data_IF_710708675017
#
_entry.id   IF_710708675017
#
_cell.length_a   1.000
_cell.length_b   1.000
_cell.length_c   1.000
_cell.angle_alpha   90.00
_cell.angle_beta   90.00
_cell.angle_gamma   90.00
#
_symmetry.space_group_name_H-M   'P 1'
#
loop_
_entity.id
_entity.type
_entity.pdbx_description
1 polymer ?
#
# COMPACT_ATOMS: atom_id res chain seq x y z
N UNK A 1 28.29 24.14 8.03
CA UNK A 1 27.59 23.62 6.63
C UNK A 1 26.78 23.31 7.01
N UNK A 2 25.61 23.56 6.33
CA UNK A 2 24.19 22.66 6.04
C UNK A 2 24.08 21.22 5.96
N UNK A 3 24.09 20.22 5.89
CA UNK A 3 23.56 18.92 5.21
C UNK A 3 22.48 18.36 5.11
N UNK A 4 21.89 18.05 4.15
CA UNK A 4 20.85 17.65 4.13
C UNK A 4 20.48 16.29 3.01
N UNK A 5 19.21 15.30 3.04
CA UNK A 5 18.99 14.80 2.07
C UNK A 5 18.16 15.21 0.60
N UNK A 6 18.64 14.98 -0.56
CA UNK A 6 17.73 15.16 -1.49
C UNK A 6 16.45 14.36 -1.90
N UNK A 7 15.50 15.43 -1.56
CA UNK A 7 13.85 15.06 -2.22
C UNK A 7 13.70 15.14 -3.98
N UNK A 8 12.22 14.66 -4.43
CA UNK A 8 12.33 14.76 -5.80
C UNK A 8 10.72 15.56 -6.33
N UNK A 9 10.05 15.61 -5.23
CA UNK A 9 8.95 16.35 -5.31
C UNK A 9 9.16 17.78 -5.35
N UNK A 10 7.83 18.85 -6.04
CA UNK A 10 8.40 20.28 -6.32
C UNK A 10 8.14 20.77 -4.72
N UNK A 11 7.35 20.38 -4.28
CA UNK A 11 7.56 21.10 -2.56
C UNK A 11 8.01 21.16 -2.04
N UNK A 12 9.15 19.86 -1.64
CA UNK A 12 10.36 19.86 -1.19
C UNK A 12 11.37 20.20 -1.82
N UNK A 13 11.84 20.27 -3.37
CA UNK A 13 12.69 21.13 -4.08
C UNK A 13 12.52 22.37 -3.49
N UNK A 14 11.14 23.17 -3.62
CA UNK A 14 11.33 25.13 -3.36
C UNK A 14 11.82 24.75 -1.98
N UNK A 15 11.34 23.56 -0.75
CA UNK A 15 12.09 24.19 0.16
C UNK A 15 13.97 24.07 -0.16
N UNK A 16 14.13 22.77 -0.30
CA UNK A 16 15.96 22.82 -0.53
C UNK A 16 15.98 24.16 -1.27
N UNK A 17 15.66 24.51 -2.51
CA UNK A 17 15.98 25.77 -3.04
C UNK A 17 16.38 27.29 -2.52
N UNK A 18 15.12 26.91 -1.75
CA UNK A 18 15.02 28.29 -1.11
C UNK A 18 16.31 28.29 0.30
N UNK A 19 16.64 27.15 0.74
CA UNK A 19 17.84 26.75 2.09
C UNK A 19 19.40 26.82 1.43
N UNK A 20 19.61 26.56 -0.12
CA UNK A 20 20.39 26.77 -0.76
C UNK A 20 20.87 28.44 -0.92
N UNK A 21 19.63 29.30 -1.39
CA UNK A 21 19.80 30.22 -1.70
C UNK A 21 20.16 31.30 -0.24
N UNK A 22 19.59 30.90 0.60
CA UNK A 22 19.69 31.81 2.07
C UNK A 22 21.44 31.08 2.32
N UNK A 23 22.27 30.03 2.46
CA UNK A 23 23.25 29.40 2.46
C UNK A 23 23.98 30.08 1.99
N UNK A 24 24.21 30.56 0.18
CA UNK A 24 24.66 31.36 -0.49
C UNK A 24 24.82 32.44 -0.28
N UNK A 25 23.54 33.27 0.09
CA UNK A 25 23.98 34.53 0.60
C UNK A 25 25.09 34.38 2.22
N UNK A 26 24.57 33.79 2.97
CA UNK A 26 25.48 33.95 3.93
C UNK A 26 26.72 33.18 3.96
N UNK A 27 27.17 32.54 2.83
CA UNK A 27 28.38 31.89 2.68
C UNK A 27 28.57 30.50 3.35
N UNK A 28 27.38 29.97 4.03
CA UNK A 28 27.24 29.02 4.46
C UNK A 28 27.74 27.50 3.09
N UNK A 29 28.40 26.57 3.27
CA UNK A 29 28.76 25.35 2.59
C UNK A 29 27.43 24.49 2.72
N UNK A 30 26.85 24.15 1.85
CA UNK A 30 25.80 23.12 1.36
C UNK A 30 26.27 22.06 1.32
N UNK A 31 26.27 21.00 1.66
CA UNK A 31 26.25 19.53 1.26
C UNK A 31 24.92 18.46 1.42
N UNK A 32 24.47 18.15 -0.25
CA UNK A 32 23.54 17.13 -0.24
C UNK A 32 23.46 15.43 -0.44
N UNK A 33 22.88 14.79 0.11
CA UNK A 33 23.45 13.08 -0.58
C UNK A 33 21.44 12.67 -0.91
N UNK A 34 21.92 11.56 -1.59
CA UNK A 34 20.68 10.60 -1.79
C UNK A 34 20.73 9.29 -0.86
N UNK A 35 19.61 9.26 -0.51
CA UNK A 35 19.50 8.35 0.84
C UNK A 35 18.30 7.44 0.94
N UNK A 36 17.19 7.84 0.05
CA UNK A 36 15.79 7.69 0.46
C UNK A 36 15.24 6.05 -0.32
N UNK A 37 16.54 5.85 -1.56
CA UNK A 37 16.16 4.43 -2.12
C UNK A 37 17.04 3.59 -1.93
N UNK A 38 16.95 1.78 -1.97
CA UNK A 38 17.66 0.89 -2.06
C UNK A 38 18.98 0.76 -2.77
N UNK A 39 18.39 1.39 -4.32
CA UNK A 39 19.67 1.35 -5.17
C UNK A 39 20.03 2.79 -5.63
N UNK A 40 21.36 2.98 -5.15
CA UNK A 40 21.76 4.60 -4.97
C UNK A 40 21.54 4.94 -6.44
N UNK A 41 20.85 6.50 -7.07
CA UNK A 41 20.83 7.30 -8.11
C UNK A 41 22.23 7.12 -8.56
N UNK A 42 23.16 7.41 -8.54
CA UNK A 42 24.30 7.12 -9.57
C UNK A 42 24.40 5.99 -9.58
N UNK A 43 24.17 4.99 -9.29
CA UNK A 43 24.31 3.92 -9.70
C UNK A 43 23.98 2.84 -10.82
N UNK A 44 22.32 3.66 -10.92
CA UNK A 44 21.54 3.21 -12.45
C UNK A 44 22.28 3.32 -13.52
N UNK A 45 22.21 2.61 -14.46
CA UNK A 45 22.64 2.39 -15.78
C UNK A 45 21.57 3.08 -16.66
N UNK A 46 20.90 4.82 -15.88
CA UNK A 46 20.42 5.34 -16.33
C UNK A 46 20.65 6.89 -16.69
N UNK A 47 20.48 7.31 -17.16
CA UNK A 47 20.24 9.04 -16.83
C UNK A 47 18.44 9.21 -16.67
N UNK A 48 18.38 10.71 -16.35
CA UNK A 48 17.01 10.18 -15.20
C UNK A 48 16.52 10.77 -16.13
N UNK A 49 16.34 11.14 -17.79
CA UNK A 49 14.93 10.88 -19.08
C UNK A 49 14.75 9.28 -19.47
N UNK A 50 16.04 8.45 -19.21
CA UNK A 50 15.73 7.44 -19.50
C UNK A 50 15.69 5.91 -18.57
N UNK A 51 15.03 6.75 -17.53
CA UNK A 51 14.60 5.70 -16.15
C UNK A 51 13.51 4.50 -17.36
N UNK A 52 13.45 3.99 -17.29
CA UNK A 52 11.75 2.78 -17.55
C UNK A 52 10.55 3.18 -17.70
N UNK A 53 9.76 3.52 -18.59
CA UNK A 53 8.64 3.34 -17.96
C UNK A 53 7.37 2.28 -17.97
N UNK A 54 7.77 1.23 -17.39
CA UNK A 54 7.46 -0.28 -16.88
C UNK A 54 8.47 -1.04 -15.91
N UNK A 55 7.99 -0.88 -14.70
CA UNK A 55 8.70 -1.39 -13.48
C UNK A 55 8.87 -3.33 -13.79
N UNK A 56 8.74 -3.78 -14.75
CA UNK A 56 9.65 -5.07 -15.08
C UNK A 56 10.70 -4.38 -15.70
N UNK A 57 11.12 -3.78 -16.90
CA UNK A 57 11.92 -3.56 -17.44
C UNK A 57 13.04 -2.66 -15.95
N UNK A 58 12.77 -1.80 -15.33
CA UNK A 58 13.39 -1.31 -14.09
C UNK A 58 13.90 -2.20 -13.05
N UNK A 59 13.31 -3.07 -12.59
CA UNK A 59 13.23 -4.17 -11.72
C UNK A 59 14.97 -5.13 -12.42
N UNK A 60 14.18 -5.43 -13.64
CA UNK A 60 15.02 -6.83 -14.55
C UNK A 60 16.35 -6.09 -14.38
N UNK A 61 16.97 -4.61 -14.87
CA UNK A 61 18.33 -3.77 -15.28
C UNK A 61 18.82 -3.91 -13.92
N UNK A 62 18.15 -3.32 -12.86
CA UNK A 62 18.58 -2.77 -11.35
C UNK A 62 19.21 -4.32 -10.57
N UNK A 63 18.03 -5.34 -10.66
CA UNK A 63 18.67 -6.69 -10.33
C UNK A 63 20.10 -7.21 -10.92
N UNK A 64 20.44 -6.92 -12.34
CA UNK A 64 21.18 -7.40 -13.21
C UNK A 64 22.61 -6.70 -13.19
N UNK A 65 22.48 -5.22 -13.50
CA UNK A 65 23.31 -4.23 -13.15
C UNK A 65 23.75 -3.34 -12.17
N UNK A 66 23.01 -2.93 -11.28
CA UNK A 66 23.36 -2.21 -9.79
C UNK A 66 23.48 -3.15 -8.57
N UNK A 67 24.31 -2.57 -7.70
CA UNK A 67 24.40 -3.20 -6.70
C UNK A 67 23.98 -2.34 -5.34
N UNK A 68 23.57 -3.35 -4.36
CA UNK A 68 22.86 -2.34 -3.25
C UNK A 68 24.28 -1.94 -2.48
N UNK A 69 24.11 -0.75 -2.54
CA UNK A 69 25.62 -0.37 -1.56
C UNK A 69 25.54 -0.68 -0.05
N UNK A 70 26.62 -0.84 0.58
CA UNK A 70 26.98 -0.93 1.82
C UNK A 70 26.23 0.18 2.86
N UNK A 71 26.01 -0.80 4.32
CA UNK A 71 25.65 0.47 5.05
C UNK A 71 27.44 1.78 5.48
N UNK A 72 26.29 2.76 6.13
CA UNK A 72 27.60 3.64 6.40
C UNK A 72 27.80 2.88 7.92
N UNK A 73 29.30 3.25 8.01
CA UNK A 73 29.69 2.37 9.47
C UNK A 73 29.00 3.36 9.81
N UNK A 74 28.79 3.15 11.48
CA UNK A 74 28.10 3.33 12.89
C UNK A 74 29.91 4.26 13.39
N UNK A 75 29.27 5.61 13.38
CA UNK A 75 30.37 6.70 14.33
C UNK A 75 30.61 6.20 15.88
N UNK A 76 31.41 5.35 16.17
CA UNK A 76 31.54 4.62 17.49
C UNK A 76 31.33 5.67 18.26
N UNK A 77 31.88 7.16 18.27
CA UNK A 77 31.81 8.39 18.87
C UNK A 77 31.12 9.99 18.12
N UNK A 78 30.34 9.55 18.63
CA UNK A 78 29.55 11.58 17.61
C UNK A 78 30.38 12.12 19.16
N UNK A 79 30.87 13.63 18.20
CA UNK A 79 31.07 14.76 19.34
C UNK A 79 29.90 15.18 19.57
N UNK A 80 29.99 16.00 21.25
CA UNK A 80 28.87 16.80 21.51
C UNK A 80 28.41 17.58 20.91
N UNK A 81 26.83 17.87 20.85
CA UNK A 81 25.75 18.73 20.06
C UNK A 81 27.03 20.00 20.48
N UNK A 82 26.68 21.06 19.26
CA UNK A 82 27.32 22.50 19.29
C UNK A 82 26.27 23.32 20.73
N UNK A 83 26.96 24.24 21.49
CA UNK A 83 26.40 24.83 22.66
C UNK A 83 25.61 25.77 21.73
N UNK A 84 24.57 25.90 22.28
CA UNK A 84 23.81 26.73 21.58
C UNK A 84 23.49 28.22 22.10
N UNK A 85 24.14 29.26 22.10
CA UNK A 85 23.91 30.70 22.84
C UNK A 85 21.91 30.70 23.26
N UNK A 86 22.10 31.06 24.89
CA UNK A 86 20.49 30.30 25.27
C UNK A 86 20.33 29.55 25.62
N UNK A 87 20.62 28.55 25.21
CA UNK A 87 20.95 27.10 26.06
C UNK A 87 19.47 26.20 25.41
N UNK A 88 18.80 26.80 24.63
CA UNK A 88 17.37 26.73 24.33
C UNK A 88 17.09 25.87 23.00
N UNK A 89 17.72 24.44 23.08
CA UNK A 89 17.36 23.54 21.57
C UNK A 89 16.02 23.65 20.98
N UNK A 90 14.82 23.98 21.70
CA UNK A 90 13.43 24.14 21.16
C UNK A 90 13.25 22.98 21.82
N UNK A 91 11.75 22.86 22.29
CA UNK A 91 10.21 21.61 22.42
C UNK A 91 9.84 20.70 21.74
N UNK A 92 10.25 19.08 21.54
CA UNK A 92 8.83 18.94 20.69
C UNK A 92 7.71 19.57 20.69
N UNK A 93 6.92 19.79 19.70
CA UNK A 93 5.80 20.22 19.49
C UNK A 93 4.76 19.12 19.80
N UNK A 94 3.45 19.65 20.29
CA UNK A 94 2.46 18.48 20.54
C UNK A 94 1.60 18.79 19.28
N UNK A 95 0.31 17.94 19.10
CA UNK A 95 -0.40 18.19 17.76
C UNK A 95 -0.81 19.48 17.90
N UNK A 96 -1.85 19.87 18.87
CA UNK A 96 -2.31 20.82 18.94
C UNK A 96 -1.74 22.46 18.89
N UNK A 97 -0.33 22.03 19.63
CA UNK A 97 0.42 23.26 19.02
C UNK A 97 1.02 23.11 17.37
N UNK A 98 0.74 22.20 16.56
CA UNK A 98 1.20 21.54 15.40
C UNK A 98 -0.49 22.29 14.62
N UNK A 99 -1.39 22.47 15.38
CA UNK A 99 -3.12 22.94 14.75
C UNK A 99 -3.30 21.54 14.07
N UNK A 100 -2.94 20.33 14.46
CA UNK A 100 -3.52 19.41 13.90
C UNK A 100 -4.68 18.38 14.77
N UNK A 101 -6.04 18.42 14.57
CA UNK A 101 -7.31 18.12 15.03
C UNK A 101 -7.11 16.70 15.23
N UNK A 102 -7.13 15.74 16.39
CA UNK A 102 -7.56 14.78 16.41
C UNK A 102 -8.59 14.51 14.96
N UNK A 103 -8.12 13.15 14.73
CA UNK A 103 -9.95 12.86 13.59
C UNK A 103 -10.72 12.03 14.89
N UNK A 104 -11.75 12.89 15.23
CA UNK A 104 -12.80 12.58 16.34
C UNK A 104 -13.74 11.25 15.67
N UNK A 105 -12.74 10.21 15.65
CA UNK A 105 -13.82 9.10 15.36
C UNK A 105 -14.81 8.20 16.11
N UNK A 106 -15.00 9.20 16.94
CA UNK A 106 -15.89 8.00 18.23
C UNK A 106 -15.46 6.76 18.91
N UNK A 107 -13.74 6.70 18.90
CA UNK A 107 -13.44 5.42 19.19
C UNK A 107 -12.16 5.74 19.83
N UNK A 108 -11.99 4.56 20.53
CA UNK A 108 -10.25 5.08 21.05
C UNK A 108 -9.40 4.69 20.32
N UNK A 109 -8.25 6.06 20.33
CA UNK A 109 -7.39 6.04 20.17
C UNK A 109 -5.66 5.60 20.69
N UNK A 110 -5.25 4.74 20.09
CA UNK A 110 -4.83 4.02 18.74
C UNK A 110 -6.33 3.04 19.17
N UNK A 111 -6.43 2.27 17.77
CA UNK A 111 -7.84 1.71 17.61
C UNK A 111 -7.30 0.43 17.85
N UNK A 112 -7.64 -0.58 19.13
CA UNK A 112 -7.12 -1.90 18.98
C UNK A 112 -6.98 -2.93 18.02
N UNK A 113 -8.02 -2.84 17.06
CA UNK A 113 -7.92 -3.48 15.55
C UNK A 113 -7.22 -2.99 14.49
N UNK A 114 -6.11 -1.90 14.38
CA UNK A 114 -5.29 -1.74 13.89
C UNK A 114 -3.88 -2.57 13.51
N UNK A 115 -3.75 -3.07 12.16
CA UNK A 115 -2.80 -3.78 11.93
C UNK A 115 -1.09 -3.25 11.88
N UNK A 116 -1.25 -2.23 12.83
CA UNK A 116 -0.31 -1.12 12.53
C UNK A 116 -0.29 -0.68 14.15
N UNK A 117 -0.26 -1.19 15.14
CA UNK A 117 0.02 -1.25 16.68
C UNK A 117 1.66 -0.80 17.16
N UNK A 118 1.79 -0.42 16.02
CA UNK A 118 3.65 0.41 16.56
C UNK A 118 3.71 1.59 16.74
N UNK A 119 5.03 2.24 17.56
CA UNK A 119 5.19 3.48 17.70
C UNK A 119 5.92 4.12 16.68
N UNK A 120 5.82 5.13 16.85
CA UNK A 120 7.45 5.82 15.66
C UNK A 120 8.63 5.78 16.22
N UNK A 121 9.41 6.36 15.60
CA UNK A 121 11.25 6.56 15.39
C UNK A 121 11.75 5.37 15.24
N UNK A 122 13.28 5.43 15.05
CA UNK A 122 13.88 4.47 14.24
C UNK A 122 13.89 3.05 15.51
N UNK A 123 14.05 3.07 16.70
CA UNK A 123 14.47 2.35 17.95
C UNK A 123 13.03 1.34 17.50
N UNK A 124 11.65 1.77 17.13
CA UNK A 124 10.69 0.91 17.25
C UNK A 124 10.58 0.12 15.49
N UNK A 125 11.30 1.15 14.54
CA UNK A 125 11.27 0.52 13.18
C UNK A 125 12.26 -0.70 13.22
N UNK A 126 13.57 -0.80 14.22
CA UNK A 126 14.35 -1.96 14.41
C UNK A 126 14.17 -3.19 15.18
N UNK A 127 13.55 -2.74 16.04
CA UNK A 127 12.68 -3.65 16.88
C UNK A 127 11.45 -4.34 15.98
N UNK A 128 10.63 -3.81 15.31
CA UNK A 128 9.88 -4.47 14.15
C UNK A 128 10.33 -5.37 13.02
N UNK A 129 11.55 -4.97 12.55
CA UNK A 129 12.81 -5.68 11.79
C UNK A 129 12.73 -7.01 12.57
N UNK A 130 13.81 -6.81 13.62
CA UNK A 130 14.34 -8.00 14.51
C UNK A 130 13.04 -8.89 15.07
N UNK A 131 11.76 -8.38 15.34
CA UNK A 131 10.72 -9.22 15.79
C UNK A 131 10.40 -10.04 14.44
N UNK A 132 10.05 -9.35 13.07
CA UNK A 132 9.12 -9.75 11.82
C UNK A 132 10.46 -10.88 11.46
N UNK A 133 11.81 -10.66 11.61
CA UNK A 133 12.72 -11.46 10.81
C UNK A 133 13.03 -12.68 11.79
N UNK A 134 13.21 -12.16 13.01
CA UNK A 134 13.94 -13.15 13.62
C UNK A 134 13.35 -13.88 14.85
N UNK A 135 12.27 -13.18 15.52
CA UNK A 135 11.42 -13.62 16.77
C UNK A 135 10.14 -14.69 15.84
N UNK A 136 9.08 -13.72 15.20
CA UNK A 136 8.15 -14.78 14.61
C UNK A 136 8.53 -15.37 13.36
N UNK A 137 10.01 -15.43 12.98
CA UNK A 137 10.48 -16.00 10.96
C UNK A 137 9.09 -15.59 10.29
N UNK A 138 8.43 -14.89 10.23
CA UNK A 138 7.34 -14.57 9.34
C UNK A 138 8.11 -14.29 7.65
N UNK A 139 8.98 -13.42 7.58
CA UNK A 139 9.43 -13.31 6.57
C UNK A 139 9.97 -14.21 5.60
N UNK A 140 9.90 -15.85 6.16
CA UNK A 140 10.35 -16.42 5.06
C UNK A 140 8.55 -17.19 4.38
N UNK A 141 7.48 -16.29 4.95
CA UNK A 141 5.84 -17.02 4.64
C UNK A 141 5.55 -15.62 4.02
N UNK A 142 6.18 -14.62 3.47
CA UNK A 142 5.75 -13.13 3.13
C UNK A 142 5.01 -13.09 1.58
N UNK A 143 5.78 -13.96 0.85
CA UNK A 143 4.82 -13.90 -0.24
C UNK A 143 3.43 -14.44 -0.50
N UNK A 144 3.25 -15.48 0.75
CA UNK A 144 2.05 -16.61 0.66
C UNK A 144 0.81 -15.26 1.65
N UNK A 145 1.33 -14.59 2.67
CA UNK A 145 0.74 -13.73 3.33
C UNK A 145 0.22 -12.30 3.58
N UNK A 146 1.33 -11.79 2.51
CA UNK A 146 1.14 -10.22 1.82
C UNK A 146 -0.34 -9.91 1.87
N UNK A 147 -1.43 -10.47 1.32
CA UNK A 147 -2.18 -10.25 0.71
C UNK A 147 -3.23 -10.72 1.89
N UNK A 148 -2.75 -10.60 3.24
CA UNK A 148 -4.13 -10.73 4.51
C UNK A 148 -4.40 -9.21 5.02
N UNK A 149 -5.32 -9.39 5.53
CA UNK A 149 -6.29 -7.88 6.46
C UNK A 149 -6.10 -7.97 7.70
N UNK A 150 -5.88 -8.68 8.08
CA UNK A 150 -5.92 -9.01 9.75
C UNK A 150 -4.73 -9.55 10.76
N UNK A 151 -4.64 -8.79 11.55
CA UNK A 151 -3.05 -8.60 12.18
C UNK A 151 -1.99 -8.37 11.93
N UNK A 152 -0.92 -8.25 12.77
CA UNK A 152 0.51 -7.65 12.62
C UNK A 152 1.35 -8.36 11.45
N UNK A 153 1.26 -9.40 11.29
CA UNK A 153 2.09 -10.40 10.92
C UNK A 153 1.47 -10.34 9.62
N UNK A 154 1.03 -10.46 8.79
CA UNK A 154 0.45 -10.84 7.37
C UNK A 154 1.54 -10.28 6.18
N UNK A 155 2.04 -9.14 6.94
CA UNK A 155 3.38 -7.97 6.19
C UNK A 155 4.35 -7.63 6.89
N UNK A 156 5.19 -7.12 6.65
CA UNK A 156 6.67 -6.53 7.42
C UNK A 156 6.16 -5.27 8.57
N UNK A 157 5.23 -4.53 7.53
CA UNK A 157 4.48 -3.19 8.12
C UNK A 157 5.65 -2.06 8.29
N UNK A 158 6.56 -2.54 7.46
CA UNK A 158 7.91 -1.26 7.73
C UNK A 158 7.74 0.35 7.19
N UNK A 159 6.55 0.46 6.57
CA UNK A 159 6.55 1.52 5.30
C UNK A 159 6.10 2.98 6.35
N UNK A 160 5.66 3.12 7.39
CA UNK A 160 5.60 4.10 8.12
C UNK A 160 7.06 4.66 8.32
N UNK A 161 8.09 3.80 8.82
CA UNK A 161 9.38 3.99 9.24
C UNK A 161 10.47 4.46 7.60
N UNK A 162 9.92 3.41 7.02
CA UNK A 162 10.91 3.86 5.39
C UNK A 162 9.84 4.97 4.84
N UNK A 163 8.87 5.73 5.12
CA UNK A 163 8.38 7.05 4.73
C UNK A 163 8.97 8.34 5.04
N UNK A 164 9.06 8.14 6.31
CA UNK A 164 9.49 9.35 7.24
C UNK A 164 11.21 8.77 7.41
N UNK A 165 12.01 7.91 6.77
CA UNK A 165 13.75 7.78 6.95
C UNK A 165 14.12 7.09 8.37
N UNK A 166 12.82 6.72 9.34
CA UNK A 166 13.50 6.41 10.50
C UNK A 166 14.00 4.61 10.16
N UNK A 167 14.40 4.47 9.44
CA UNK A 167 14.66 2.76 9.09
C UNK A 167 15.15 3.03 7.19
N UNK A 168 16.39 2.70 7.20
CA UNK A 168 16.98 2.87 5.35
C UNK A 168 16.41 1.69 5.05
N UNK A 169 15.95 2.14 3.64
CA UNK A 169 15.91 0.77 3.33
C UNK A 169 16.65 -0.68 2.91
N UNK A 170 18.35 0.32 2.63
CA UNK A 170 19.48 0.04 2.95
C UNK A 170 19.71 -1.07 3.74
N UNK A 171 19.36 -0.91 4.94
CA UNK A 171 19.28 -1.36 6.20
C UNK A 171 18.46 -2.73 6.20
N UNK A 172 17.35 -3.12 5.90
CA UNK A 172 16.31 -3.72 5.75
C UNK A 172 17.08 -4.81 4.50
N UNK A 173 17.17 -4.28 3.38
CA UNK A 173 18.08 -5.42 2.52
C UNK A 173 19.13 -5.73 3.34
N UNK A 174 19.84 -5.15 3.69
CA UNK A 174 21.05 -6.07 4.59
C UNK A 174 20.77 -7.01 5.70
N UNK A 175 20.02 -6.63 6.80
CA UNK A 175 19.04 -7.37 7.97
C UNK A 175 18.22 -8.88 6.64
N UNK A 176 18.27 -8.81 6.05
CA UNK A 176 17.66 -9.44 4.97
C UNK A 176 18.22 -10.63 4.61
N UNK A 177 19.59 -10.24 3.64
CA UNK A 177 20.58 -10.87 3.49
C UNK A 177 21.41 -11.89 4.48
N UNK A 178 21.08 -11.11 6.08
CA UNK A 178 21.83 -11.88 7.21
C UNK A 178 20.90 -13.23 7.64
N UNK A 179 19.88 -12.62 7.27
CA UNK A 179 18.57 -13.69 7.72
C UNK A 179 18.78 -14.88 6.73
N UNK A 180 18.82 -14.70 5.55
CA UNK A 180 18.82 -15.49 4.15
C UNK A 180 20.19 -16.30 4.90
N UNK A 181 21.16 -15.74 5.16
CA UNK A 181 22.46 -16.57 5.32
C UNK A 181 22.49 -17.49 6.29
N UNK A 182 21.39 -17.11 7.74
CA UNK A 182 21.41 -17.95 8.98
C UNK A 182 20.33 -18.77 8.89
N UNK A 183 18.97 -18.61 8.02
CA UNK A 183 18.22 -19.42 7.81
C UNK A 183 18.01 -19.77 6.90
N UNK A 184 17.00 -19.22 6.08
CA UNK A 184 16.57 -19.43 4.80
C UNK A 184 16.49 -18.29 3.58
N UNK A 185 16.51 -18.44 2.47
CA UNK A 185 16.34 -17.26 1.09
C UNK A 185 15.40 -18.63 -0.08
N UNK A 186 14.53 -17.35 -0.13
CA UNK A 186 12.90 -18.65 -0.79
C UNK A 186 12.55 -17.07 -1.50
N UNK A 187 11.35 -17.80 -1.75
CA UNK A 187 10.63 -16.31 -3.04
C UNK A 187 9.77 -15.83 -1.76
N UNK A 188 10.02 -15.69 -0.81
CA UNK A 188 9.72 -14.81 -0.04
C UNK A 188 10.20 -13.55 0.66
N UNK A 189 11.53 -14.13 0.96
CA UNK A 189 12.56 -13.25 1.09
C UNK A 189 13.01 -12.64 0.08
N UNK A 190 12.96 -13.03 -0.90
CA UNK A 190 13.12 -12.21 -2.80
C UNK A 190 11.77 -11.12 -2.84
N UNK A 191 11.07 -11.71 -2.28
CA UNK A 191 9.57 -10.91 -2.41
C UNK A 191 9.48 -9.64 -1.58
N UNK A 192 10.35 -9.41 -0.54
CA UNK A 192 10.27 -7.93 0.37
C UNK A 192 11.57 -7.24 -0.72
N UNK A 193 12.20 -7.49 -0.78
CA UNK A 193 12.91 -6.78 -1.96
C UNK A 193 12.80 -6.45 -3.29
N UNK A 194 11.76 -6.81 -3.70
CA UNK A 194 10.28 -7.00 -4.68
C UNK A 194 9.96 -5.30 -4.50
N UNK A 195 9.62 -5.64 -3.30
CA UNK A 195 8.23 -5.00 -3.08
C UNK A 195 9.09 -2.95 -2.53
N UNK A 196 10.75 -3.34 -2.02
CA UNK A 196 11.32 -2.33 -2.00
C UNK A 196 11.93 -1.42 -3.20
N UNK A 197 12.09 -2.31 -4.61
CA UNK A 197 12.39 -2.18 -5.60
C UNK A 197 10.77 -1.70 -6.05
N UNK A 198 9.87 -1.56 -5.88
CA UNK A 198 8.50 -1.06 -6.23
C UNK A 198 8.56 0.64 -5.75
N UNK A 199 9.17 0.83 -4.32
CA UNK A 199 8.89 2.29 -3.87
C UNK A 199 10.20 2.80 -4.27
N UNK A 200 11.32 2.14 -5.02
CA UNK A 200 12.30 2.87 -5.43
C UNK A 200 11.71 3.46 -6.81
N UNK A 201 10.94 2.26 -7.40
CA UNK A 201 10.71 2.34 -9.04
C UNK A 201 9.64 3.74 -8.97
N UNK A 202 8.61 4.15 -7.90
CA UNK A 202 7.93 5.20 -7.89
C UNK A 202 8.63 6.71 -7.73
N UNK A 203 9.63 6.13 -6.59
CA UNK A 203 10.36 7.47 -6.46
C UNK A 203 11.17 8.07 -7.90
N UNK A 204 11.90 6.90 -8.37
CA UNK A 204 12.48 7.11 -9.84
C UNK A 204 12.06 7.82 -10.62
N UNK A 205 10.59 7.64 -10.72
CA UNK A 205 9.68 8.09 -11.87
C UNK A 205 9.05 9.24 -11.18
N UNK A 206 8.82 9.62 -9.96
CA UNK A 206 8.46 11.12 -10.22
C UNK A 206 9.63 11.72 -10.02
N UNK A 207 11.12 11.13 -9.66
CA UNK A 207 12.38 12.14 -10.31
C UNK A 207 12.37 12.42 -11.77
N UNK A 208 12.25 11.49 -12.12
CA UNK A 208 11.70 11.36 -14.28
C UNK A 208 10.55 12.29 -14.33
N UNK A 209 9.18 12.21 -14.18
CA UNK A 209 8.12 13.06 -14.30
C UNK A 209 7.89 14.62 -13.92
N UNK A 210 8.13 14.65 -12.23
CA UNK A 210 8.33 15.51 -11.58
C UNK A 210 6.72 15.80 -11.61
N UNK A 211 5.94 17.17 -11.80
CA UNK A 211 5.06 17.61 -11.22
C UNK A 211 3.75 16.74 -12.00
N UNK A 212 4.11 16.02 -13.80
CA UNK A 212 3.27 15.46 -13.96
C UNK A 212 2.49 14.03 -13.06
N UNK A 213 3.32 13.68 -11.88
CA UNK A 213 2.69 12.65 -10.99
C UNK A 213 1.52 13.21 -10.93
N UNK A 214 0.97 14.55 -10.61
CA UNK A 214 -0.43 15.20 -9.77
C UNK A 214 -1.19 15.76 -10.43
N UNK A 215 -0.70 16.26 -12.18
CA UNK A 215 -1.69 16.04 -13.18
C UNK A 215 -3.16 15.34 -13.16
N UNK A 216 -4.34 15.78 -13.74
CA UNK A 216 -5.18 15.22 -13.82
C UNK A 216 -5.21 14.24 -15.04
N UNK A 217 -4.08 14.49 -15.71
CA UNK A 217 -3.80 13.41 -17.17
C UNK A 217 -3.06 12.37 -16.50
N UNK A 218 -2.25 12.87 -15.39
CA UNK A 218 -1.24 11.38 -14.89
C UNK A 218 0.12 11.74 -15.57
N UNK A 219 1.08 11.07 -15.72
CA UNK A 219 2.83 11.01 -16.47
C UNK A 219 2.52 10.27 -17.78
N UNK A 220 1.08 10.00 -18.31
CA UNK A 220 1.00 9.78 -19.54
C UNK A 220 -0.02 11.02 -20.53
N UNK A 221 -0.21 12.15 -19.78
CA UNK A 221 -0.75 13.10 -20.15
C UNK A 221 -2.21 13.12 -20.91
N UNK A 222 -2.55 12.06 -20.51
CA UNK A 222 -4.09 12.04 -21.03
C UNK A 222 -5.51 12.76 -20.45
N UNK A 223 -5.92 13.26 -21.81
CA UNK A 223 -7.36 13.74 -20.79
C UNK A 223 -8.28 12.97 -20.57
N UNK A 224 -8.66 12.95 -19.32
CA UNK A 224 -9.86 12.09 -18.77
C UNK A 224 -10.68 13.27 -18.02
N UNK A 225 -12.31 13.26 -18.53
CA UNK A 225 -13.27 13.91 -17.76
C UNK A 225 -13.78 13.30 -16.82
N UNK A 226 -13.21 13.59 -15.94
CA UNK A 226 -13.08 13.34 -14.41
C UNK A 226 -14.18 14.02 -13.81
N UNK A 227 -14.81 12.76 -12.59
CA UNK A 227 -16.12 14.01 -12.16
C UNK A 227 -15.63 14.15 -10.82
N UNK A 228 -16.20 14.90 -9.96
CA UNK A 228 -16.07 15.42 -8.80
C UNK A 228 -17.37 15.37 -7.89
N UNK A 229 -17.96 14.22 -7.93
CA UNK A 229 -19.07 14.12 -7.07
C UNK A 229 -19.21 13.66 -5.50
N UNK A 230 -19.10 15.09 -5.13
CA UNK A 230 -18.88 15.42 -3.55
C UNK A 230 -19.47 14.38 -2.94
N UNK A 231 -20.82 14.22 -2.92
CA UNK A 231 -21.71 12.86 -1.73
C UNK A 231 -21.02 11.78 -2.20
N UNK A 232 -20.89 10.90 -3.77
CA UNK A 232 -20.26 10.01 -3.48
C UNK A 232 -18.78 10.03 -3.01
N UNK A 233 -17.68 10.77 -2.75
CA UNK A 233 -16.59 10.93 -2.26
C UNK A 233 -16.68 10.82 -1.24
N UNK A 234 -17.62 11.75 -0.19
CA UNK A 234 -17.81 11.65 0.95
C UNK A 234 -17.85 10.21 1.58
N UNK A 235 -19.49 9.41 0.76
CA UNK A 235 -19.43 7.73 0.83
C UNK A 235 -18.69 7.06 1.08
N UNK A 236 -17.67 7.41 0.08
CA UNK A 236 -16.32 6.58 0.03
C UNK A 236 -15.67 6.83 0.98
N UNK A 237 -15.44 7.91 1.28
CA UNK A 237 -14.09 8.51 2.21
C UNK A 237 -14.52 7.65 4.10
N UNK A 238 -16.20 7.71 4.30
CA UNK A 238 -16.55 7.32 5.50
C UNK A 238 -17.39 6.18 5.59
N UNK A 239 -16.33 5.47 4.45
CA UNK A 239 -17.08 3.39 4.83
C UNK A 239 -18.69 3.68 4.42
N UNK A 240 -19.36 4.25 3.97
CA UNK A 240 -20.61 4.15 3.30
C UNK A 240 -20.91 3.91 2.35
N UNK A 241 -20.06 2.99 1.17
CA UNK A 241 -20.53 3.10 -0.37
C UNK A 241 -21.35 1.71 -0.33
N UNK A 242 -21.73 1.13 1.06
CA UNK A 242 -22.88 -0.40 0.26
C UNK A 242 -22.04 -1.19 -0.15
N UNK A 243 -20.88 -0.97 -0.49
CA UNK A 243 -19.95 -2.44 -0.45
C UNK A 243 -19.29 -2.85 0.24
N UNK A 244 -19.29 -3.63 1.48
CA UNK A 244 -18.98 -3.94 2.68
C UNK A 244 -16.99 -4.36 2.43
N UNK A 245 -16.42 -4.63 1.73
CA UNK A 245 -15.14 -4.67 1.13
C UNK A 245 -14.41 -3.76 1.40
N UNK A 246 -15.23 -2.73 0.61
CA UNK A 246 -14.49 -1.39 0.14
C UNK A 246 -14.56 -0.30 1.79
N UNK A 247 -16.21 -0.56 2.28
CA UNK A 247 -15.97 0.12 3.29
C UNK A 247 -15.68 -0.51 4.31
N UNK A 248 -15.02 -1.66 4.68
CA UNK A 248 -14.74 -1.98 5.82
C UNK A 248 -12.59 -1.63 5.72
N UNK A 249 -12.17 -1.64 4.53
CA UNK A 249 -11.16 -0.96 4.49
C UNK A 249 -11.23 0.77 4.46
N UNK A 250 -12.12 1.41 4.15
CA UNK A 250 -11.54 2.75 4.50
C UNK A 250 -12.29 3.14 5.79
N UNK A 251 -13.23 2.25 6.60
CA UNK A 251 -13.38 2.52 7.85
C UNK A 251 -11.84 2.00 8.74
N UNK A 252 -10.89 0.98 7.85
CA UNK A 252 -9.62 0.86 8.68
C UNK A 252 -8.61 1.88 8.27
N UNK A 253 -8.81 2.91 7.09
CA UNK A 253 -7.80 3.71 6.98
C UNK A 253 -8.37 4.76 8.18
N UNK A 254 -9.98 5.08 8.36
CA UNK A 254 -10.27 6.40 9.06
C UNK A 254 -9.66 6.45 10.48
N UNK A 255 -9.86 4.82 11.24
CA UNK A 255 -9.82 5.19 12.35
C UNK A 255 -8.24 4.67 12.83
N UNK A 256 -7.52 4.28 12.09
CA UNK A 256 -6.07 3.80 12.36
C UNK A 256 -5.06 4.41 11.26
N UNK A 257 -5.46 5.00 10.32
CA UNK A 257 -5.21 5.77 9.64
C UNK A 257 -3.68 4.55 8.84
N UNK A 258 -3.97 3.51 9.02
CA UNK A 258 -3.52 2.17 8.35
C UNK A 258 -4.18 1.18 7.14
N UNK A 259 -3.97 1.09 6.33
CA UNK A 259 -4.38 -0.14 4.89
C UNK A 259 -3.70 -0.93 4.50
N UNK A 260 -4.09 -2.32 4.53
CA UNK A 260 -3.35 -3.47 3.64
C UNK A 260 -3.36 -2.75 2.07
N UNK A 261 -2.05 -3.07 1.83
CA UNK A 261 -1.83 -2.82 -0.26
C UNK A 261 -3.19 -3.74 -0.78
N UNK A 262 -3.62 -4.77 -0.43
CA UNK A 262 -4.46 -5.40 -1.08
C UNK A 262 -5.97 -4.42 -1.07
N UNK A 263 -6.23 -4.00 0.16
CA UNK A 263 -6.94 -2.55 0.57
C UNK A 263 -7.11 -1.61 -0.42
N UNK A 264 -6.18 -0.89 -0.48
CA UNK A 264 -5.48 0.04 -1.21
C UNK A 264 -5.77 0.14 -2.53
N UNK A 265 -5.37 -0.98 -3.44
CA UNK A 265 -5.84 -1.53 -4.49
C UNK A 265 -7.12 -1.90 -5.03
N UNK A 266 -8.33 -2.02 -4.22
CA UNK A 266 -9.58 -2.15 -4.68
C UNK A 266 -10.07 -0.96 -4.14
N UNK A 267 -9.94 0.34 -3.10
CA UNK A 267 -10.66 1.40 -3.21
C UNK A 267 -10.10 2.47 -4.09
N UNK A 268 -9.23 2.11 -4.45
CA UNK A 268 -8.56 3.36 -5.09
C UNK A 268 -9.39 2.69 -6.69
N UNK A 269 -9.13 1.47 -7.07
CA UNK A 269 -9.87 0.58 -8.31
C UNK A 269 -11.42 1.28 -8.58
N UNK A 270 -12.21 0.85 -6.86
CA UNK A 270 -13.63 1.35 -6.84
C UNK A 270 -13.71 2.92 -7.05
N UNK A 271 -12.92 3.91 -6.79
CA UNK A 271 -13.43 5.02 -6.81
C UNK A 271 -12.80 5.45 -8.20
N UNK A 272 -12.06 5.13 -8.79
CA UNK A 272 -11.45 5.56 -10.44
C UNK A 272 -12.67 5.02 -11.07
N UNK A 273 -12.95 3.50 -11.34
CA UNK A 273 -13.45 2.62 -11.97
C UNK A 273 -14.53 2.26 -11.81
N UNK A 274 -15.38 2.14 -10.11
CA UNK A 274 -17.04 1.96 -10.34
C UNK A 274 -17.54 3.81 -10.12
N UNK A 275 -16.89 3.97 -9.18
CA UNK A 275 -17.64 5.36 -8.98
C UNK A 275 -17.36 6.55 -10.33
N UNK A 276 -16.31 6.65 -11.23
CA UNK A 276 -15.45 7.55 -11.73
C UNK A 276 -15.31 8.54 -11.48
N UNK A 277 -14.80 8.73 -10.06
CA UNK A 277 -14.21 9.83 -9.60
C UNK A 277 -13.04 10.52 -10.41
N UNK A 278 -12.46 11.55 -9.68
CA UNK A 278 -11.18 12.13 -10.49
C UNK A 278 -10.25 11.44 -9.00
N UNK A 279 -8.92 10.37 -9.40
CA UNK A 279 -8.12 9.87 -8.73
C UNK A 279 -7.72 10.67 -7.46
N UNK A 280 -7.34 12.29 -8.37
CA UNK A 280 -6.41 12.65 -7.07
C UNK A 280 -7.04 13.31 -5.70
N UNK A 281 -8.82 13.29 -5.34
CA UNK A 281 -9.81 13.25 -4.23
C UNK A 281 -9.24 12.00 -3.53
N UNK A 282 -8.93 10.54 -4.20
CA UNK A 282 -8.91 9.80 -3.37
C UNK A 282 -6.79 10.09 -2.70
N UNK A 283 -6.01 10.36 -3.78
CA UNK A 283 -4.65 10.33 -3.39
C UNK A 283 -4.54 11.28 -2.38
N UNK A 284 -5.62 12.60 -2.25
CA UNK A 284 -4.73 13.52 -0.88
C UNK A 284 -5.95 13.07 0.22
N UNK A 285 -6.73 12.42 -0.16
CA UNK A 285 -7.45 11.66 1.36
C UNK A 285 -6.52 10.44 1.58
N UNK A 286 -5.94 9.78 1.13
CA UNK A 286 -4.48 8.50 1.18
C UNK A 286 -3.59 9.60 2.13
N UNK A 287 -3.12 10.83 1.48
CA UNK A 287 -2.32 11.62 2.03
C UNK A 287 -2.78 12.22 3.27
N UNK A 288 -3.48 12.84 3.29
CA UNK A 288 -3.91 13.67 4.85
C UNK A 288 -4.30 11.80 6.03
N UNK A 289 -4.46 10.53 5.71
CA UNK A 289 -4.92 9.90 6.65
C UNK A 289 -3.88 8.88 6.77
N UNK A 290 -2.63 8.71 5.63
CA UNK A 290 -1.70 7.35 5.76
C UNK A 290 -0.66 7.69 6.75
N UNK A 291 -0.50 6.84 7.80
CA UNK A 291 0.57 6.95 8.43
C UNK A 291 2.41 6.53 7.52
N UNK A 292 1.92 5.99 7.03
CA UNK A 292 2.40 5.40 5.74
C UNK A 292 3.34 6.78 4.97
N UNK A 293 2.16 7.78 4.80
CA UNK A 293 2.26 8.55 3.12
C UNK A 293 3.82 8.64 2.97
N UNK A 294 3.90 8.20 1.58
CA UNK A 294 4.78 8.83 1.13
C UNK A 294 4.49 8.88 -0.24
N UNK A 295 5.06 10.51 -0.59
CA UNK A 295 4.54 11.32 -1.96
C UNK A 295 4.68 10.57 -3.11
N UNK A 296 5.62 9.86 -3.60
CA UNK A 296 6.14 9.45 -4.84
C UNK A 296 5.11 7.71 -4.40
N UNK A 297 5.12 6.97 -3.70
CA UNK A 297 4.34 5.89 -3.39
C UNK A 297 3.08 5.67 -3.80
N UNK A 298 2.28 7.22 -2.93
CA UNK A 298 0.94 7.57 -2.88
C UNK A 298 0.55 7.90 -3.95
N UNK A 299 1.20 8.63 -4.98
CA UNK A 299 0.55 9.14 -6.01
C UNK A 299 1.15 8.31 -7.37
N UNK A 300 2.24 7.70 -7.20
CA UNK A 300 2.54 6.78 -8.27
C UNK A 300 1.70 5.58 -8.03
N UNK A 301 0.89 5.26 -7.22
CA UNK A 301 -0.14 3.54 -7.29
C UNK A 301 -1.37 4.35 -7.99
N UNK A 302 -1.47 5.26 -7.11
CA UNK A 302 -3.17 6.28 -7.57
C UNK A 302 -2.70 6.59 -9.15
N UNK A 303 -1.79 6.70 -9.86
CA UNK A 303 -1.25 7.01 -11.39
C UNK A 303 -2.11 5.51 -11.95
N UNK A 304 -1.23 4.42 -11.20
CA UNK A 304 -1.68 3.05 -11.86
C UNK A 304 -3.21 2.75 -11.81
N UNK A 305 -3.79 2.91 -10.63
CA UNK A 305 -4.64 2.19 -10.29
C UNK A 305 -6.09 3.30 -11.32
N UNK A 306 -5.29 4.79 -11.58
CA UNK A 306 -6.40 5.57 -12.47
C UNK A 306 -5.81 5.00 -13.93
N UNK A 307 -4.89 4.39 -14.24
CA UNK A 307 -4.90 3.60 -15.92
C UNK A 307 -3.89 5.15 -16.20
N UNK A 308 -3.18 6.06 -16.09
CA UNK A 308 -2.61 6.89 -16.24
C UNK A 308 -1.15 7.09 -15.81
N UNK A 309 -1.16 5.81 -15.32
CA UNK A 309 0.56 5.97 -14.91
C UNK A 309 1.25 4.72 -16.06
N UNK A 310 2.06 4.01 -15.14
CA UNK A 310 3.12 3.08 -16.49
C UNK A 310 2.57 1.70 -16.19
N UNK A 311 1.56 1.46 -16.34
CA UNK A 311 0.61 0.39 -16.48
C UNK A 311 0.44 -0.10 -18.10
N UNK A 312 1.17 -0.75 -18.31
CA UNK A 312 0.70 -1.15 -20.18
C UNK A 312 -0.63 -1.50 -20.31
N UNK A 313 -1.92 -1.99 -19.09
CA UNK A 313 -2.57 -2.01 -18.89
C UNK A 313 -3.65 -1.28 -18.67
N UNK A 314 -4.68 -0.36 -19.36
CA UNK A 314 -5.07 1.21 -19.20
C UNK A 314 -6.56 0.32 -18.75
N UNK A 315 -7.05 -0.73 -18.93
CA UNK A 315 -8.18 -0.76 -18.71
C UNK A 315 -8.55 -1.69 -16.90
N UNK A 316 -7.80 -2.00 -16.20
CA UNK A 316 -7.38 -3.07 -15.49
C UNK A 316 -8.70 -2.46 -14.06
N UNK A 317 -9.49 -3.29 -13.87
CA UNK A 317 -10.47 -2.92 -12.77
C UNK A 317 -10.49 -3.90 -12.00
N UNK A 318 -10.70 -3.53 -10.69
CA UNK A 318 -10.85 -4.90 -9.68
C UNK A 318 -12.52 -4.88 -9.61
N UNK A 319 -12.91 -6.14 -9.67
CA UNK A 319 -14.38 -6.79 -8.91
C UNK A 319 -14.16 -6.71 -7.79
N UNK A 320 -15.18 -6.25 -6.91
CA UNK A 320 -14.93 -5.78 -5.46
C UNK A 320 -15.66 -7.16 -4.72
N UNK A 321 -16.53 -7.31 -5.52
CA UNK A 321 -17.19 -8.98 -4.66
C UNK A 321 -16.08 -10.36 -4.71
N UNK A 322 -15.90 -10.42 -6.12
CA UNK A 322 -14.57 -11.43 -6.13
C UNK A 322 -13.37 -11.32 -5.36
N UNK A 323 -13.09 -9.74 -5.11
CA UNK A 323 -11.73 -9.55 -4.11
C UNK A 323 -12.16 -9.76 -3.18
N UNK A 324 -13.47 -9.46 -2.38
CA UNK A 324 -14.32 -9.82 -1.12
C UNK A 324 -13.44 -11.23 -0.98
N UNK A 325 -14.02 -12.41 -1.81
CA UNK A 325 -14.26 -13.59 -1.69
C UNK A 325 -13.05 -14.31 -1.79
N UNK A 326 -12.53 -13.89 -2.60
CA UNK A 326 -10.79 -14.20 -3.23
C UNK A 326 -9.97 -13.79 -1.39
N UNK A 327 -9.99 -12.86 -0.89
CA UNK A 327 -9.01 -12.57 0.33
C UNK A 327 -9.89 -12.08 1.78
N UNK A 328 -10.94 -12.12 1.73
CA UNK A 328 -11.31 -12.41 3.15
C UNK A 328 -12.88 -13.53 3.02
N UNK A 329 -12.37 -14.87 2.64
CA UNK A 329 -13.39 -15.43 2.12
C UNK A 329 -14.70 -15.97 3.34
N UNK A 330 -14.20 -15.85 4.74
CA UNK A 330 -14.97 -15.87 5.92
C UNK A 330 -15.72 -14.74 6.15
N UNK A 331 -15.85 -13.82 5.70
CA UNK A 331 -15.91 -12.16 5.98
C UNK A 331 -15.41 -11.59 7.31
N UNK A 332 -14.44 -12.29 8.12
CA UNK A 332 -13.40 -11.88 9.22
C UNK A 332 -13.55 -10.16 9.37
N UNK A 333 -12.68 -10.02 7.80
CA UNK A 333 -12.50 -8.64 7.79
C UNK A 333 -13.30 -7.48 7.49
N UNK A 334 -14.43 -8.00 7.02
CA UNK A 334 -15.66 -6.90 6.73
C UNK A 334 -16.41 -7.03 8.34
N UNK A 335 -16.48 -7.90 8.84
CA UNK A 335 -17.04 -8.29 10.24
C UNK A 335 -16.19 -6.92 11.25
N UNK A 336 -14.85 -7.41 11.44
CA UNK A 336 -13.78 -6.27 12.22
C UNK A 336 -14.65 -4.90 12.06
N UNK A 337 -14.47 -4.53 10.91
CA UNK A 337 -14.31 -3.20 10.52
C UNK A 337 -16.02 -2.26 10.39
N UNK A 338 -17.13 -3.24 9.89
CA UNK A 338 -18.51 -3.43 9.80
C UNK A 338 -19.27 -4.27 10.39
N UNK A 339 -19.02 -3.90 12.01
CA UNK A 339 -19.79 -4.74 12.84
C UNK A 339 -21.17 -4.68 13.02
N UNK A 340 -21.83 -3.75 12.07
CA UNK A 340 -23.31 -4.07 11.75
C UNK A 340 -23.89 -4.76 11.21
N UNK A 341 -22.45 -5.37 9.99
CA UNK A 341 -22.99 -6.54 9.24
C UNK A 341 -22.49 -8.39 10.06
N UNK A 342 -22.15 -8.21 11.23
CA UNK A 342 -21.97 -9.50 11.84
C UNK A 342 -22.38 -10.38 11.88
N UNK A 343 -23.93 -10.13 11.54
CA UNK A 343 -24.77 -11.29 11.74
C UNK A 343 -24.87 -11.91 10.52
N UNK A 344 -24.70 -11.29 9.35
CA UNK A 344 -24.42 -11.50 8.06
C UNK A 344 -23.91 -13.36 7.90
N UNK A 345 -24.78 -14.38 7.02
CA UNK A 345 -23.64 -15.27 6.78
C UNK A 345 -22.65 -15.00 6.21
N UNK A 346 -21.80 -16.15 6.45
CA UNK A 346 -20.63 -15.74 5.76
C UNK A 346 -20.65 -15.73 4.31
N UNK A 347 -21.04 -16.81 3.86
CA UNK A 347 -21.11 -16.29 2.10
C UNK A 347 -22.14 -15.45 1.23
N UNK A 348 -22.71 -14.79 2.23
CA UNK A 348 -23.39 -13.53 1.61
C UNK A 348 -22.96 -12.10 2.22
N UNK A 349 -21.98 -12.19 3.35
CA UNK A 349 -21.57 -10.70 3.75
C UNK A 349 -20.60 -10.18 2.48
N UNK A 350 -20.40 -10.55 1.98
CA UNK A 350 -19.83 -9.61 0.71
C UNK A 350 -21.29 -8.81 -0.23
N UNK A 351 -22.13 -9.18 0.01
CA UNK A 351 -23.32 -8.91 -0.82
C UNK A 351 -24.52 -9.02 -0.10
N UNK A 352 -24.24 -7.94 1.07
CA UNK A 352 -25.81 -8.00 1.97
C UNK A 352 -26.98 -7.30 1.17
N UNK A 353 -27.00 -6.64 0.18
CA UNK A 353 -28.53 -6.40 -0.18
C UNK A 353 -29.25 -7.50 -1.23
N UNK A 354 -28.35 -8.77 -1.32
CA UNK A 354 -29.11 -9.74 -1.65
C UNK A 354 -29.78 -10.79 -0.88
N UNK A 355 -29.91 -10.80 0.09
CA UNK A 355 -31.01 -11.14 1.53
C UNK A 355 -31.71 -11.22 1.29
N UNK A 356 -32.54 -12.13 1.44
CA UNK A 356 -34.12 -12.26 1.08
C UNK A 356 -35.02 -11.81 2.47
N UNK A 357 -35.66 -10.64 2.64
CA UNK A 357 -36.39 -10.54 3.59
C UNK A 357 -36.50 -11.09 4.96
N UNK A 358 -36.75 -12.60 4.67
CA UNK A 358 -36.55 -13.38 6.03
C UNK A 358 -35.55 -13.48 6.11
N UNK A 359 -34.27 -13.37 5.72
CA UNK A 359 -32.89 -13.72 5.65
C UNK A 359 -32.38 -12.40 6.88
N UNK A 360 -33.05 -11.19 6.51
CA UNK A 360 -32.78 -9.90 6.68
C UNK A 360 -33.18 -9.40 8.01
N UNK A 361 -34.62 -10.11 8.11
CA UNK A 361 -35.69 -9.80 8.88
C UNK A 361 -35.08 -11.25 10.06
N UNK A 362 -34.73 -12.04 10.10
CA UNK A 362 -33.70 -13.21 10.87
C UNK A 362 -32.87 -12.57 11.69
N UNK A 363 -32.21 -11.97 10.99
CA UNK A 363 -30.46 -11.13 11.65
C UNK A 363 -30.99 -9.81 11.74
N UNK A 364 -32.09 -9.19 12.10
CA UNK A 364 -32.72 -7.66 12.39
C UNK A 364 -31.48 -6.51 11.40
N UNK A 365 -31.34 -7.04 10.08
CA UNK A 365 -30.78 -5.69 9.21
C UNK A 365 -31.64 -5.51 8.32
N UNK A 366 -31.78 -4.09 8.18
CA UNK A 366 -32.46 -3.04 7.36
C UNK A 366 -31.36 -2.20 6.73
N UNK A 367 -31.56 -2.60 5.39
CA UNK A 367 -30.00 -1.98 4.27
C UNK A 367 -31.63 -0.29 4.09
N UNK A 368 -30.36 0.51 4.19
CA UNK A 368 -30.95 2.15 4.30
C UNK A 368 -30.66 2.88 5.52
N UNK A 369 -30.67 1.71 6.58
CA UNK A 369 -31.34 2.10 8.18
C UNK A 369 -29.74 1.61 9.10
N UNK A 370 -29.61 0.71 8.86
CA UNK A 370 -28.63 -0.20 9.79
C UNK A 370 -27.00 -0.39 8.81
N UNK A 371 -27.38 -0.87 7.33
CA UNK A 371 -26.23 -0.78 6.49
C UNK A 371 -26.43 0.35 5.28
N UNK A 372 -25.70 0.79 4.44
CA UNK A 372 -26.46 1.43 3.08
C UNK A 372 -26.97 0.72 2.21
N UNK A 373 -27.45 0.88 1.46
CA UNK A 373 -27.28 0.29 0.26
C UNK A 373 -26.98 0.49 -0.68
N UNK A 374 -26.22 -0.53 -1.85
CA UNK A 374 -24.97 -0.09 -2.83
C UNK A 374 -25.41 1.51 -3.43
N UNK A 375 -24.17 2.17 -3.48
CA UNK A 375 -24.31 3.48 -4.58
C UNK A 375 -24.16 3.13 -5.70
N UNK A 376 -23.12 1.88 -6.46
CA UNK A 376 -23.48 1.44 -7.46
C UNK A 376 -23.60 -0.07 -7.22
N UNK A 377 -24.17 -0.90 -8.30
CA UNK A 377 -23.55 -2.39 -8.97
C UNK A 377 -23.29 -2.52 -10.16
N UNK A 378 -22.21 -2.88 -10.17
CA UNK A 378 -21.40 -3.46 -11.41
C UNK A 378 -22.00 -4.16 -12.18
N UNK A 379 -22.29 -4.67 -13.41
CA UNK A 379 -22.99 -5.64 -14.04
C UNK A 379 -22.16 -7.00 -14.02
N UNK A 380 -20.70 -6.98 -13.54
CA UNK A 380 -19.55 -7.98 -13.67
C UNK A 380 -19.99 -8.74 -12.36
N UNK A 381 -20.21 -8.20 -11.13
CA UNK A 381 -20.72 -8.21 -9.79
C UNK A 381 -21.63 -9.75 -9.65
N UNK A 382 -22.65 -9.64 -10.47
CA UNK A 382 -23.74 -10.56 -10.75
C UNK A 382 -23.49 -11.73 -10.76
N UNK A 383 -21.94 -11.98 -11.42
CA UNK A 383 -21.31 -13.16 -12.00
C UNK A 383 -20.80 -13.91 -10.71
N UNK A 384 -21.04 -13.32 -9.47
CA UNK A 384 -20.49 -13.81 -8.40
C UNK A 384 -21.85 -13.85 -7.31
N UNK A 385 -22.60 -13.35 -6.77
CA UNK A 385 -24.06 -14.31 -6.64
C UNK A 385 -24.39 -14.90 -7.05
N UNK A 386 -24.49 -15.32 -8.02
CA UNK A 386 -25.15 -16.94 -8.50
C UNK A 386 -24.55 -18.06 -7.89
N UNK A 387 -23.27 -18.11 -7.39
CA UNK A 387 -22.54 -19.29 -7.18
C UNK A 387 -22.86 -19.54 -5.71
N UNK A 388 -22.93 -18.58 -5.08
CA UNK A 388 -23.03 -18.59 -3.43
C UNK A 388 -24.53 -19.82 -3.38
N UNK A 389 -25.44 -19.55 -4.47
CA UNK A 389 -27.33 -20.74 -4.36
C UNK A 389 -26.49 -21.96 -4.92
N UNK A 390 -25.56 -21.92 -5.04
CA UNK A 390 -24.80 -24.21 -5.14
C UNK A 390 -25.27 -24.58 -4.37
N UNK A 391 -25.97 -25.96 -4.36
CA UNK A 391 -26.33 -26.72 -3.17
C UNK A 391 -24.95 -27.69 -3.23
N UNK A 392 -24.66 -27.93 -2.09
CA UNK A 392 -23.48 -28.99 -2.08
C UNK A 392 -23.75 -30.16 -2.79
N UNK A 393 -22.56 -30.95 -3.98
CA UNK A 393 -23.04 -31.71 -4.27
C UNK A 393 -22.48 -33.12 -3.58
N UNK A 394 -24.27 -33.77 -3.99
CA UNK A 394 -23.97 -34.89 -3.83
C UNK A 394 -23.03 -35.65 -3.64
N UNK A 395 -22.29 -36.74 -2.53
CA UNK A 395 -21.12 -37.99 -2.75
C UNK A 395 -21.42 -39.36 -3.88
N UNK A 396 -23.41 -39.33 -3.75
CA UNK A 396 -23.13 -40.49 -4.29
C UNK A 396 -23.36 -40.47 -5.94
N UNK A 397 -23.58 -39.75 -6.55
CA UNK A 397 -23.16 -39.98 -8.13
C UNK A 397 -22.24 -39.58 -8.87
N UNK A 398 -21.00 -39.93 -8.20
CA UNK A 398 -19.44 -39.88 -9.22
C UNK A 398 -18.99 -41.43 -9.80
N UNK A 399 -20.05 -42.22 -9.99
CA UNK A 399 -19.05 -43.99 -10.30
C UNK A 399 -19.61 -43.76 -12.22
N UNK A 400 -18.67 -42.97 -12.78
CA UNK A 400 -18.40 -43.02 -14.00
C UNK A 400 -17.80 -42.22 -14.86
N UNK A 401 -16.31 -43.14 -15.15
CA UNK A 401 -15.54 -43.40 -16.40
C UNK A 401 -14.23 -41.71 -16.23
N UNK A 402 -13.10 -42.11 -16.36
CA UNK A 402 -12.25 -41.02 -16.94
C UNK A 402 -10.96 -40.91 -15.60
N UNK A 403 -9.84 -42.13 -16.20
CA UNK A 403 -8.78 -41.70 -15.27
C UNK A 403 -8.06 -40.26 -16.02
N UNK A 404 -8.07 -39.00 -15.27
CA UNK A 404 -7.22 -37.99 -15.18
C UNK A 404 -6.82 -37.28 -14.19
N UNK A 405 -5.37 -36.98 -14.12
CA UNK A 405 -4.46 -36.74 -12.97
C UNK A 405 -4.91 -35.72 -11.80
N UNK A 406 -4.45 -35.66 -10.51
CA UNK A 406 -4.64 -34.85 -9.59
C UNK A 406 -4.89 -33.54 -9.88
N UNK A 407 -6.02 -32.82 -9.12
CA UNK A 407 -5.91 -31.54 -9.21
C UNK A 407 -4.89 -30.87 -8.26
N UNK A 408 -3.82 -30.34 -8.93
CA UNK A 408 -3.01 -29.18 -8.25
C UNK A 408 -4.19 -28.03 -7.42
N UNK A 409 -3.38 -27.73 -6.28
CA UNK A 409 -4.32 -26.80 -5.60
C UNK A 409 -4.26 -25.50 -6.32
N UNK A 410 -5.34 -24.59 -5.96
CA UNK A 410 -5.26 -23.41 -6.41
C UNK A 410 -4.40 -22.56 -7.06
N UNK A 411 -4.24 -22.52 -8.16
CA UNK A 411 -2.63 -21.11 -8.70
C UNK A 411 -3.39 -20.02 -8.40
N UNK A 412 -2.71 -19.13 -7.90
CA UNK A 412 -3.37 -18.01 -7.95
C UNK A 412 -2.80 -16.91 -8.94
N UNK A 413 -4.24 -16.80 -9.80
CA UNK A 413 -3.37 -16.04 -11.13
C UNK A 413 -3.77 -14.71 -11.30
N UNK A 414 -2.60 -14.24 -10.79
CA UNK A 414 -1.96 -12.80 -9.99
C UNK A 414 -0.80 -12.60 -10.27
N UNK A 415 -0.19 -13.46 -10.14
CA UNK A 415 1.16 -12.71 -10.14
C UNK A 415 2.27 -13.58 -10.74
N UNK A 416 1.39 -15.10 -11.28
CA UNK A 416 2.55 -16.32 -11.86
C UNK A 416 2.99 -15.86 -13.49
N UNK A 417 2.37 -14.75 -14.11
CA UNK A 417 3.48 -13.93 -15.32
C UNK A 417 4.68 -13.63 -15.35
N UNK A 418 5.34 -13.51 -14.01
CA UNK A 418 6.70 -13.08 -14.31
C UNK A 418 7.57 -13.87 -14.11
N UNK A 419 7.22 -15.53 -14.20
CA UNK A 419 8.05 -16.33 -14.31
C UNK A 419 8.06 -17.34 -15.53
N UNK A 420 7.32 -17.21 -16.57
CA UNK A 420 7.70 -17.59 -18.06
C UNK A 420 9.27 -17.34 -18.56
N UNK A 421 9.67 -18.05 -18.06
CA UNK A 421 11.41 -18.36 -18.60
C UNK A 421 10.93 -19.13 -20.10
N UNK A 422 11.80 -18.35 -21.13
CA UNK A 422 11.80 -18.93 -22.54
C UNK A 422 12.69 -19.95 -22.30
N UNK A 423 12.42 -21.46 -22.59
CA UNK A 423 13.35 -22.12 -22.65
C UNK A 423 13.88 -22.16 -24.29
N UNK A 424 14.89 -21.51 -24.55
CA UNK A 424 16.07 -21.69 -25.98
C UNK A 424 16.36 -23.07 -25.63
N UNK A 425 15.62 -23.92 -26.88
CA UNK A 425 16.23 -25.13 -27.36
C UNK A 425 17.10 -25.05 -28.26
N UNK A 426 18.46 -25.02 -27.81
CA UNK A 426 19.67 -25.52 -29.07
C UNK A 426 18.64 -25.36 -30.71
#
# INVERSE_FOLDING_TARGET
SVVFQKEVCSEEIQVESSIVKICQAAKIQVKTFWGSTLFHRDDLPYAKKDIPDTYTQFRKTVEARCKVRGLTAECPTWKPLPQVENGKLGDIPSLADLKVEPVEVGRSYPDPRSAFPFAGGETSGLDRIHRYYWVSDNVAKYKETRNGLLGSEYSTKFSAWLANGSVSPRYIYHKLKEYEAERVSNQSTYWVIFELIWRDYFRFVSWKYADLIFYPGGIMGKAYPWQTNKTLFQMWCQGRTGVPFVDANMRELLYTGWMSNRGRQNVASFLVKDLNLDWRLGAEWFESLLLDHDVCSNYGNWNYSAGIGNDPRENRKFNMIKQGLDYDPEGKFVQTWVPELQRVPQGKIHVPWTLSEKESGSIGLELGVDYPTPVITAPEWSRHFHKTSAKPKDPRNAAGRGRGSKPKSGQQKGIDFYFKSGHTKS
#
